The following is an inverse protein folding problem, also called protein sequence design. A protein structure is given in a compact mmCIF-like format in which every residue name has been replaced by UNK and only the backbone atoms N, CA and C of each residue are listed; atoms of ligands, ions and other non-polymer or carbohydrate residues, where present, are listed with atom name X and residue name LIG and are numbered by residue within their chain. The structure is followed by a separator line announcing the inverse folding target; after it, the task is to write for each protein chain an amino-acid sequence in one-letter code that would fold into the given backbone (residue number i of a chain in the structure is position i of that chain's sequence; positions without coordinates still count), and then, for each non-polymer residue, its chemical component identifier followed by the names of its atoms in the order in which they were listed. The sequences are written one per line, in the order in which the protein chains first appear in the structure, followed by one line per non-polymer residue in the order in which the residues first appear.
data_IF_407080938285
#
_entry.id   IF_407080938285
#
_cell.length_a   1.000
_cell.length_b   1.000
_cell.length_c   1.000
_cell.angle_alpha   90.00
_cell.angle_beta   90.00
_cell.angle_gamma   90.00
#
_symmetry.space_group_name_H-M   'P 1'
#
loop_
_entity.id
_entity.type
_entity.pdbx_description
1 polymer ?
#
# COMPACT_ATOMS: atom_id res chain seq x y z
N UNK A 1 19.18 52.16 25.18
CA UNK A 1 19.91 50.98 26.10
C UNK A 1 21.15 49.82 25.43
N UNK A 2 22.24 50.64 25.74
CA UNK A 2 23.21 49.17 25.46
C UNK A 2 23.05 47.86 25.61
N UNK A 3 23.04 46.88 24.91
CA UNK A 3 23.19 45.40 24.82
C UNK A 3 24.60 45.16 25.38
N UNK A 4 24.37 44.55 26.69
CA UNK A 4 25.70 43.88 27.36
C UNK A 4 26.16 42.75 26.79
N UNK A 5 27.39 42.99 26.69
CA UNK A 5 28.14 42.08 25.46
C UNK A 5 27.65 40.69 26.33
N UNK A 6 27.44 39.98 27.25
CA UNK A 6 26.89 38.80 27.49
C UNK A 6 25.43 38.13 26.65
N UNK A 7 24.64 39.41 26.34
CA UNK A 7 23.00 39.29 25.54
C UNK A 7 23.43 39.32 24.27
N UNK A 8 24.78 40.25 23.51
CA UNK A 8 25.07 39.94 22.93
C UNK A 8 25.60 38.26 22.49
N UNK A 9 26.72 37.60 23.19
CA UNK A 9 27.10 36.30 23.32
C UNK A 9 25.46 35.18 22.97
N UNK A 10 24.89 35.40 23.92
CA UNK A 10 23.54 34.71 23.84
C UNK A 10 22.81 34.95 22.34
N UNK A 11 22.69 35.81 22.07
CA UNK A 11 22.28 35.75 20.58
C UNK A 11 22.89 34.53 19.69
N UNK A 12 24.31 35.11 19.81
CA UNK A 12 25.09 34.50 18.67
C UNK A 12 25.41 32.90 19.14
N UNK A 13 24.88 32.48 19.97
CA UNK A 13 25.05 31.36 20.84
C UNK A 13 23.45 30.54 19.61
N UNK A 14 22.62 31.28 20.30
CA UNK A 14 20.99 30.97 19.75
C UNK A 14 20.80 30.58 18.15
N UNK A 15 21.29 31.62 17.97
CA UNK A 15 21.37 31.89 15.90
C UNK A 15 22.55 30.25 15.19
N UNK A 16 23.13 30.36 15.91
CA UNK A 16 24.24 28.86 15.69
C UNK A 16 23.31 27.87 16.17
N UNK A 17 22.93 27.45 17.21
CA UNK A 17 21.97 26.45 17.62
C UNK A 17 20.99 26.28 16.59
N UNK A 18 19.83 27.17 15.89
CA UNK A 18 18.98 26.98 15.05
C UNK A 18 19.18 26.68 13.88
N UNK A 19 20.98 27.17 13.93
CA UNK A 19 21.62 27.20 12.07
C UNK A 19 21.82 25.78 12.66
N UNK A 20 22.13 25.20 13.30
CA UNK A 20 23.12 23.74 13.28
C UNK A 20 21.67 23.11 13.15
N UNK A 21 20.66 23.04 13.64
CA UNK A 21 19.14 22.35 13.87
C UNK A 21 18.58 22.14 12.46
N UNK A 22 18.74 23.26 12.14
CA UNK A 22 17.99 23.06 10.63
C UNK A 22 18.91 22.41 9.57
N UNK A 23 19.96 22.41 9.43
CA UNK A 23 21.12 22.02 9.13
C UNK A 23 21.07 20.31 9.27
N UNK A 24 20.78 20.11 10.45
CA UNK A 24 20.51 18.41 10.85
C UNK A 24 19.31 18.34 10.33
N UNK A 25 18.30 18.83 10.31
CA UNK A 25 16.97 18.39 9.80
C UNK A 25 16.87 18.46 8.24
N UNK A 26 17.48 18.99 7.56
CA UNK A 26 17.60 19.14 6.26
C UNK A 26 18.74 17.86 5.36
N UNK A 27 19.73 17.33 6.26
CA UNK A 27 20.43 16.57 6.11
C UNK A 27 19.64 15.09 6.12
N UNK A 28 18.83 15.16 7.35
CA UNK A 28 18.02 13.69 8.01
C UNK A 28 17.16 13.80 6.52
N UNK A 29 16.51 14.58 6.50
CA UNK A 29 15.31 14.42 4.74
C UNK A 29 15.56 14.10 4.06
N UNK A 30 16.63 14.75 3.64
CA UNK A 30 17.40 14.50 2.24
C UNK A 30 18.15 13.12 2.47
N UNK A 31 18.89 12.45 3.28
CA UNK A 31 18.72 11.75 3.66
C UNK A 31 17.52 9.84 3.31
N UNK A 32 16.75 10.45 4.16
CA UNK A 32 15.48 9.13 3.81
C UNK A 32 15.24 9.97 2.48
N UNK A 33 14.72 10.73 1.70
CA UNK A 33 14.37 10.62 0.59
C UNK A 33 15.69 10.06 -0.52
N UNK A 34 16.35 10.29 -0.25
CA UNK A 34 17.85 9.49 -1.25
C UNK A 34 17.72 8.22 -1.10
N UNK A 35 17.34 7.85 0.27
CA UNK A 35 17.05 5.98 0.22
C UNK A 35 15.69 5.86 -0.57
N UNK A 36 14.54 6.46 0.09
CA UNK A 36 13.40 5.95 -0.51
C UNK A 36 13.49 5.70 -1.91
N UNK A 37 13.90 6.73 -2.74
CA UNK A 37 14.15 7.39 -4.39
C UNK A 37 15.44 6.02 -4.69
N UNK A 38 16.16 5.69 -3.77
CA UNK A 38 16.75 4.75 -4.92
C UNK A 38 16.72 3.27 -4.21
N UNK A 39 15.72 3.04 -3.48
CA UNK A 39 14.87 1.76 -2.89
C UNK A 39 13.91 1.61 -4.31
N UNK A 40 13.05 2.86 -4.18
CA UNK A 40 11.83 2.44 -5.18
C UNK A 40 12.44 2.17 -6.76
N UNK A 41 13.31 3.26 -6.85
CA UNK A 41 14.01 2.84 -8.33
C UNK A 41 14.82 1.91 -8.66
N UNK A 42 15.18 1.34 -7.81
CA UNK A 42 16.21 0.13 -8.19
C UNK A 42 15.03 -1.10 -7.98
N UNK A 43 13.69 -1.64 -7.14
CA UNK A 43 13.03 -2.29 -7.38
C UNK A 43 12.33 -2.11 -8.22
N UNK A 44 11.90 -1.22 -8.71
CA UNK A 44 11.23 -0.67 -10.35
C UNK A 44 12.03 -1.48 -11.09
N UNK A 45 12.92 -1.07 -11.42
CA UNK A 45 14.07 -1.99 -12.84
C UNK A 45 14.11 -3.64 -12.58
N UNK A 46 13.98 -3.68 -11.48
CA UNK A 46 14.23 -5.33 -11.19
C UNK A 46 12.71 -5.92 -11.84
N UNK A 47 11.80 -5.16 -11.24
CA UNK A 47 10.23 -5.85 -11.62
C UNK A 47 9.92 -5.56 -13.00
N UNK A 48 10.74 -4.29 -13.41
CA UNK A 48 10.36 -4.52 -15.47
C UNK A 48 11.13 -5.63 -16.17
N UNK A 49 12.53 -5.55 -15.72
CA UNK A 49 13.30 -7.05 -16.20
C UNK A 49 12.85 -7.99 -16.19
N UNK A 50 12.13 -8.14 -15.33
CA UNK A 50 11.37 -9.48 -14.76
C UNK A 50 9.78 -9.41 -15.94
N UNK A 51 9.23 -7.95 -16.03
CA UNK A 51 8.30 -8.30 -16.80
C UNK A 51 8.08 -8.62 -18.00
N UNK A 52 9.49 -7.82 -18.52
CA UNK A 52 9.53 -8.03 -19.80
C UNK A 52 10.78 -9.20 -20.25
N UNK A 53 11.57 -10.08 -19.39
CA UNK A 53 11.80 -11.48 -19.71
C UNK A 53 10.40 -12.03 -19.89
N UNK A 54 9.65 -12.40 -18.62
CA UNK A 54 8.69 -13.18 -18.63
C UNK A 54 7.05 -13.45 -18.77
N UNK A 55 6.74 -11.79 -18.52
CA UNK A 55 5.53 -11.77 -18.65
C UNK A 55 4.64 -10.92 -19.90
N UNK A 56 5.61 -10.74 -20.42
CA UNK A 56 5.38 -9.89 -21.74
C UNK A 56 5.15 -10.65 -23.04
N UNK A 57 3.74 -10.60 -24.04
CA UNK A 57 3.62 -10.99 -25.19
C UNK A 57 4.61 -10.60 -26.51
N UNK A 58 4.54 -11.52 -27.35
CA UNK A 58 5.19 -10.73 -28.54
C UNK A 58 5.05 -9.08 -28.68
N UNK A 59 5.38 -8.29 -29.09
CA UNK A 59 5.44 -6.86 -29.34
C UNK A 59 4.29 -6.22 -28.39
N UNK A 60 4.45 -6.75 -26.94
CA UNK A 60 3.77 -6.10 -26.03
C UNK A 60 5.03 -5.33 -25.07
N UNK A 61 4.75 -4.05 -24.76
CA UNK A 61 5.70 -3.05 -24.06
C UNK A 61 5.26 -3.41 -22.19
N UNK A 62 6.03 -3.15 -21.50
CA UNK A 62 6.36 -3.48 -20.03
C UNK A 62 5.26 -2.87 -19.40
N UNK A 63 5.19 -2.07 -19.65
CA UNK A 63 3.79 -0.88 -19.37
C UNK A 63 2.65 -1.44 -19.62
N UNK A 64 1.80 -1.89 -20.81
CA UNK A 64 1.36 -2.61 -20.60
C UNK A 64 1.12 -3.86 -20.17
N UNK A 65 2.19 -4.74 -20.86
CA UNK A 65 2.03 -5.96 -19.90
C UNK A 65 1.40 -6.19 -17.87
N UNK A 66 2.46 -5.20 -17.67
CA UNK A 66 1.88 -4.94 -16.12
C UNK A 66 0.22 -4.21 -16.36
N UNK A 67 -0.11 -3.32 -16.80
CA UNK A 67 -1.58 -2.86 -16.92
C UNK A 67 -2.22 -4.45 -17.21
N UNK A 68 -2.34 -5.13 -18.28
CA UNK A 68 -3.06 -6.84 -18.65
C UNK A 68 -2.91 -7.39 -17.19
N UNK A 69 -2.14 -7.39 -16.41
CA UNK A 69 -1.77 -8.45 -15.47
C UNK A 69 -2.42 -7.84 -14.46
N UNK A 70 -2.57 -6.56 -14.13
CA UNK A 70 -3.21 -5.60 -12.91
C UNK A 70 -4.72 -6.38 -13.18
N UNK A 71 -5.22 -5.96 -14.50
CA UNK A 71 -6.73 -6.62 -14.61
C UNK A 71 -7.36 -7.50 -14.77
N UNK A 72 -5.94 -8.67 -15.26
CA UNK A 72 -6.19 -9.89 -14.98
C UNK A 72 -6.50 -10.33 -13.42
N UNK A 73 -5.32 -9.70 -12.24
CA UNK A 73 -5.43 -10.30 -10.93
C UNK A 73 -6.51 -9.79 -10.38
N UNK A 74 -7.57 -8.24 -10.50
CA UNK A 74 -8.55 -7.51 -10.65
C UNK A 74 -9.65 -8.97 -10.58
N UNK A 75 -9.89 -9.26 -11.79
CA UNK A 75 -11.33 -9.96 -12.44
C UNK A 75 -10.88 -11.56 -11.75
N UNK A 76 -9.63 -12.37 -11.38
CA UNK A 76 -9.31 -13.19 -10.75
C UNK A 76 -9.97 -12.88 -9.19
N UNK A 77 -9.99 -11.95 -8.75
CA UNK A 77 -10.07 -11.68 -6.84
C UNK A 77 -11.74 -11.71 -7.12
N UNK A 78 -12.37 -10.83 -8.25
CA UNK A 78 -13.41 -10.73 -8.09
C UNK A 78 -14.68 -11.81 -8.82
N UNK A 79 -13.82 -12.96 -9.39
CA UNK A 79 -14.60 -14.24 -9.75
C UNK A 79 -14.11 -14.81 -8.52
N UNK A 80 -13.22 -15.09 -7.86
CA UNK A 80 -13.01 -15.55 -6.80
C UNK A 80 -13.87 -15.09 -5.65
N UNK A 81 -14.25 -13.85 -5.35
CA UNK A 81 -15.40 -13.33 -4.23
C UNK A 81 -16.91 -13.48 -4.61
N UNK A 82 -17.16 -13.76 -6.30
CA UNK A 82 -18.23 -14.08 -6.26
C UNK A 82 -19.03 -15.34 -6.21
N UNK A 83 -17.64 -16.39 -6.44
CA UNK A 83 -18.07 -17.96 -6.39
C UNK A 83 -18.17 -17.97 -4.69
N UNK A 84 -17.58 -17.70 -3.96
CA UNK A 84 -17.53 -17.57 -2.20
C UNK A 84 -18.89 -16.73 -1.98
N UNK A 85 -19.37 -15.52 -2.95
CA UNK A 85 -20.65 -15.06 -1.92
C UNK A 85 -21.81 -15.98 -2.63
N UNK A 86 -21.74 -16.58 -3.60
CA UNK A 86 -22.25 -17.33 -4.12
C UNK A 86 -22.90 -19.00 -3.50
N UNK A 87 -21.40 -19.70 -2.85
CA UNK A 87 -21.24 -20.77 -1.86
C UNK A 87 -22.25 -20.85 -0.88
N UNK A 88 -21.72 -19.10 0.27
CA UNK A 88 -21.96 -18.61 0.84
C UNK A 88 -23.73 -18.17 1.18
N UNK A 89 -24.31 -17.87 0.03
CA UNK A 89 -25.74 -18.00 0.06
C UNK A 89 -26.56 -19.57 -0.39
N UNK A 90 -25.80 -20.16 -1.20
CA UNK A 90 -26.50 -21.50 -1.25
C UNK A 90 -26.61 -22.35 -0.13
N UNK A 91 -25.41 -21.99 1.30
CA UNK A 91 -25.62 -22.61 2.20
C UNK A 91 -26.35 -22.41 3.49
N UNK A 92 -26.45 -21.08 3.12
CA UNK A 92 -27.77 -20.47 3.80
C UNK A 92 -29.14 -20.09 3.29
N UNK A 93 -29.14 -20.72 2.09
CA UNK A 93 -30.69 -21.40 1.75
C UNK A 93 -30.73 -22.80 2.11
N UNK A 94 -29.90 -23.16 2.22
CA UNK A 94 -29.46 -24.91 2.50
C UNK A 94 -30.22 -25.20 3.96
N UNK A 95 -29.43 -24.25 4.60
CA UNK A 95 -29.75 -23.71 6.58
C UNK A 95 -31.41 -24.00 6.53
N UNK A 96 -31.87 -22.65 5.96
CA UNK A 96 -33.35 -21.92 6.29
C UNK A 96 -33.91 -23.53 5.76
N UNK A 97 -33.79 -24.45 4.33
CA UNK A 97 -34.68 -25.03 4.02
C UNK A 97 -34.75 -26.23 5.33
N UNK A 98 -33.96 -26.81 5.54
CA UNK A 98 -33.54 -27.45 6.83
C UNK A 98 -34.16 -26.82 8.15
N UNK A 99 -34.28 -26.01 8.25
CA UNK A 99 -35.18 -24.96 9.95
C UNK A 99 -36.68 -25.28 9.32
N UNK A 100 -37.11 -24.87 8.30
CA UNK A 100 -38.44 -25.17 7.90
C UNK A 100 -39.53 -26.29 7.76
N UNK A 101 -38.14 -27.39 7.45
CA UNK A 101 -38.66 -28.93 7.41
C UNK A 101 -38.68 -29.22 9.00
N UNK A 102 -38.26 -29.14 9.91
CA UNK A 102 -37.94 -29.03 10.95
C UNK A 102 -39.45 -28.69 11.94
N UNK A 103 -40.17 -27.20 11.67
CA UNK A 103 -40.57 -27.16 12.09
C UNK A 103 -42.44 -27.99 11.44
N UNK A 104 -42.32 -28.07 10.36
CA UNK A 104 -44.18 -29.08 10.10
C UNK A 104 -43.96 -30.14 10.36
N UNK A 105 -42.69 -31.06 11.28
CA UNK A 105 -42.73 -32.50 11.67
C UNK A 105 -43.44 -32.03 13.31
N UNK A 106 -43.01 -30.77 13.70
CA UNK A 106 -43.37 -30.61 14.96
C UNK A 106 -45.32 -30.11 15.35
N UNK A 107 -45.57 -29.74 14.50
CA UNK A 107 -46.90 -29.13 14.09
C UNK A 107 -47.93 -29.90 13.54
N UNK A 108 -47.85 -31.10 13.74
CA UNK A 108 -48.95 -31.80 12.88
C UNK A 108 -49.20 -32.98 14.81
N UNK A 109 -49.68 -32.63 15.81
CA UNK A 109 -50.01 -33.20 17.03
C UNK A 109 -51.35 -32.90 17.38
#
# INVERSE_FOLDING_TARGET
MATSPIVSINKRIAEKVVGAHHAIERTVVGGYQAIEHGMVDGFTAISDGFVERFLTEDGETVEDAKRRLAEEQGARRDAEQQRRDERDNAEQARRQNHQDHHHHRNGRR
#
